data_IF_213357737517
#
_entry.id   IF_213357737517
#
_cell.length_a   1.000
_cell.length_b   1.000
_cell.length_c   1.000
_cell.angle_alpha   90.00
_cell.angle_beta   90.00
_cell.angle_gamma   90.00
#
_symmetry.space_group_name_H-M   'P 1'
#
loop_
_entity.id
_entity.type
_entity.pdbx_description
1 polymer ?
#
# COMPACT_ATOMS: atom_id res chain seq x y z
N UNK A 1 41.35 0.22 7.90
CA UNK A 1 39.63 0.81 7.76
C UNK A 1 38.71 0.00 8.37
N UNK A 2 37.78 0.47 9.05
CA UNK A 2 36.50 0.28 9.56
C UNK A 2 35.66 -0.42 8.25
N UNK A 3 35.34 -1.38 7.81
CA UNK A 3 35.07 -1.99 6.78
C UNK A 3 33.34 -2.14 7.06
N UNK A 4 32.48 -2.04 6.44
CA UNK A 4 30.95 -2.59 6.71
C UNK A 4 30.75 -4.06 6.84
N UNK A 5 31.63 -4.95 6.61
CA UNK A 5 31.22 -6.41 7.14
C UNK A 5 31.86 -6.96 8.43
N UNK A 6 32.71 -5.87 8.75
CA UNK A 6 33.14 -6.21 10.47
C UNK A 6 32.49 -5.80 11.12
N UNK A 7 31.19 -6.04 10.89
CA UNK A 7 30.39 -5.46 12.50
C UNK A 7 30.56 -5.62 13.80
N UNK A 8 31.01 -6.76 14.21
CA UNK A 8 31.69 -7.01 15.47
C UNK A 8 33.09 -6.38 15.85
N UNK A 9 34.06 -5.89 14.91
CA UNK A 9 34.88 -5.23 14.98
C UNK A 9 34.51 -3.94 15.05
N UNK A 10 33.68 -3.07 14.35
CA UNK A 10 33.10 -1.92 14.49
C UNK A 10 32.34 -1.76 16.06
N UNK A 11 31.83 -2.49 15.99
CA UNK A 11 31.14 -2.18 17.55
C UNK A 11 32.05 -2.23 19.05
N UNK A 12 32.71 -2.91 18.75
CA UNK A 12 33.80 -3.72 19.79
C UNK A 12 34.48 -2.22 19.99
N UNK A 13 35.06 -1.75 19.08
CA UNK A 13 35.96 -0.30 18.61
C UNK A 13 35.49 0.86 19.04
N UNK A 14 34.17 0.92 18.45
CA UNK A 14 33.50 2.23 18.20
C UNK A 14 33.23 3.13 19.44
N UNK A 15 32.86 2.13 20.85
CA UNK A 15 32.81 2.93 22.46
C UNK A 15 34.15 4.22 22.63
N UNK A 16 35.50 2.73 22.41
CA UNK A 16 36.78 3.51 22.86
C UNK A 16 37.19 4.48 21.69
N UNK A 17 36.48 4.72 20.36
CA UNK A 17 36.86 5.88 19.63
C UNK A 17 35.92 7.18 20.21
N UNK A 18 34.59 6.67 20.28
CA UNK A 18 33.67 7.69 20.80
C UNK A 18 34.06 8.55 22.69
N UNK A 19 34.97 8.04 23.33
CA UNK A 19 35.84 8.13 24.48
C UNK A 19 37.24 9.51 23.87
N UNK A 20 37.29 9.02 22.88
CA UNK A 20 38.17 9.59 22.44
C UNK A 20 38.43 11.22 21.51
N UNK A 21 36.60 11.46 21.48
CA UNK A 21 36.24 12.47 20.31
C UNK A 21 35.44 13.44 21.49
N UNK A 22 35.92 14.92 21.09
CA UNK A 22 34.96 16.00 22.07
C UNK A 22 33.58 15.57 22.32
N UNK A 23 32.89 15.75 23.15
CA UNK A 23 30.82 15.38 23.36
C UNK A 23 30.54 15.81 22.47
N UNK A 24 29.47 15.88 21.71
CA UNK A 24 28.77 16.22 19.94
C UNK A 24 29.10 16.21 19.18
N UNK A 25 30.37 15.38 18.84
CA UNK A 25 31.08 15.35 17.50
C UNK A 25 30.04 14.16 16.71
N UNK A 26 29.67 14.38 15.67
CA UNK A 26 28.55 13.67 14.74
C UNK A 26 30.37 12.65 14.15
N UNK A 27 29.63 11.71 14.33
CA UNK A 27 30.17 10.01 13.72
C UNK A 27 29.21 9.68 13.21
N UNK A 28 29.46 9.81 11.60
CA UNK A 28 28.22 9.08 10.55
C UNK A 28 29.21 8.01 10.00
N UNK A 29 28.36 7.08 9.97
CA UNK A 29 28.86 5.45 9.31
C UNK A 29 27.96 5.35 8.12
N UNK A 30 28.84 5.53 6.84
CA UNK A 30 28.15 5.28 5.72
C UNK A 30 28.73 3.73 5.40
N UNK A 31 27.27 3.50 5.20
CA UNK A 31 27.48 1.97 4.36
C UNK A 31 27.14 1.85 3.01
N UNK A 32 28.77 1.83 2.56
CA UNK A 32 29.47 1.64 1.07
C UNK A 32 28.47 -0.03 0.49
N UNK A 33 27.58 0.78 -0.45
CA UNK A 33 27.28 -0.64 -1.08
C UNK A 33 28.41 -0.24 -2.55
N UNK A 34 28.49 -1.31 -2.20
CA UNK A 34 28.75 -2.07 -3.99
C UNK A 34 28.31 -1.99 -4.93
N UNK A 35 27.77 -1.27 -5.64
CA UNK A 35 26.31 -1.83 -7.05
C UNK A 35 27.58 -1.39 -8.53
N UNK A 36 27.63 -2.73 -9.29
CA UNK A 36 28.24 -2.12 -10.47
C UNK A 36 28.57 -3.46 -11.18
N UNK A 37 29.11 -3.54 -12.59
CA UNK A 37 29.09 -4.58 -13.36
C UNK A 37 30.05 -5.95 -12.57
N UNK A 38 30.53 -6.06 -11.59
CA UNK A 38 31.26 -6.90 -10.94
C UNK A 38 29.88 -7.48 -10.51
N UNK A 39 30.28 -8.69 -10.24
CA UNK A 39 29.21 -9.50 -9.54
C UNK A 39 29.86 -9.51 -7.87
N UNK A 40 30.09 -8.78 -7.45
CA UNK A 40 29.75 -8.86 -5.63
C UNK A 40 28.98 -9.67 -4.92
N UNK A 41 29.03 -10.51 -4.01
CA UNK A 41 27.67 -10.99 -3.05
C UNK A 41 27.00 -9.61 -2.51
N UNK A 42 25.85 -9.62 -2.13
CA UNK A 42 25.28 -8.66 -1.22
C UNK A 42 26.14 -8.89 -0.08
N UNK A 43 26.61 -7.58 0.41
CA UNK A 43 27.10 -7.79 1.97
C UNK A 43 26.23 -8.09 2.83
N UNK A 44 24.76 -7.91 2.70
CA UNK A 44 24.47 -8.50 3.54
C UNK A 44 22.78 -8.68 2.90
N UNK A 45 22.19 -10.01 3.44
CA UNK A 45 21.73 -11.02 2.67
C UNK A 45 20.02 -9.88 2.39
N UNK A 46 19.66 -9.33 3.45
CA UNK A 46 18.48 -8.71 3.18
C UNK A 46 18.78 -7.04 3.94
N UNK A 47 17.93 -6.40 3.73
CA UNK A 47 17.55 -5.12 3.78
C UNK A 47 17.56 -5.32 6.08
N UNK A 48 16.91 -6.13 6.54
CA UNK A 48 16.06 -6.39 7.75
C UNK A 48 17.86 -6.76 8.19
N UNK A 49 18.54 -7.25 7.69
CA UNK A 49 20.07 -8.03 8.44
C UNK A 49 21.20 -6.98 8.48
N UNK A 50 20.55 -5.69 7.66
CA UNK A 50 21.99 -4.92 7.56
C UNK A 50 21.28 -3.57 8.41
N UNK A 51 20.28 -3.70 9.12
CA UNK A 51 19.12 -2.23 10.02
C UNK A 51 20.16 -3.13 11.08
N UNK A 52 20.07 -4.82 11.40
CA UNK A 52 20.12 -5.38 12.74
C UNK A 52 21.66 -4.81 13.01
N UNK A 53 22.44 -4.90 11.68
CA UNK A 53 24.14 -4.77 12.19
C UNK A 53 24.13 -3.35 12.58
N UNK A 54 23.48 -2.07 12.10
CA UNK A 54 23.55 -1.09 12.45
C UNK A 54 23.24 -1.04 13.92
N UNK A 55 22.13 -0.97 14.08
CA UNK A 55 21.41 -0.96 15.37
C UNK A 55 22.38 -1.78 16.48
N UNK A 56 23.16 -3.02 15.96
CA UNK A 56 24.06 -3.25 16.91
C UNK A 56 25.07 -2.62 17.12
N UNK A 57 25.36 -1.95 16.43
CA UNK A 57 26.83 -0.86 16.56
C UNK A 57 26.66 -0.17 17.44
N UNK A 58 25.12 0.87 16.67
CA UNK A 58 25.22 1.77 17.80
C UNK A 58 24.66 1.65 18.79
N UNK A 59 24.19 0.23 19.43
CA UNK A 59 23.81 0.09 21.12
C UNK A 59 25.21 -0.35 21.68
N UNK A 60 25.62 -0.97 20.96
CA UNK A 60 27.72 -1.33 21.30
C UNK A 60 28.20 0.23 21.68
N UNK A 61 28.14 0.80 21.14
CA UNK A 61 28.65 2.48 21.15
C UNK A 61 27.99 3.20 22.49
N UNK A 62 26.53 3.06 22.76
CA UNK A 62 26.32 3.02 23.92
C UNK A 62 25.28 4.47 23.39
N UNK A 63 24.63 4.61 21.95
CA UNK A 63 24.26 5.43 21.23
C UNK A 63 22.48 5.10 22.04
N UNK A 64 21.91 6.01 22.67
CA UNK A 64 20.00 6.03 21.95
C UNK A 64 19.96 6.54 20.85
N UNK A 65 19.40 4.66 20.15
CA UNK A 65 18.28 4.90 19.52
C UNK A 65 16.84 5.64 19.76
N UNK A 66 16.62 6.98 19.55
CA UNK A 66 14.98 7.85 19.76
C UNK A 66 14.33 6.60 18.89
N UNK A 67 13.27 5.99 19.62
CA UNK A 67 11.95 5.22 18.94
C UNK A 67 11.44 6.20 18.15
N UNK A 68 11.38 6.09 16.98
CA UNK A 68 10.74 6.11 15.61
C UNK A 68 9.55 7.12 16.67
N UNK A 69 8.73 8.51 16.23
CA UNK A 69 7.56 8.96 16.32
C UNK A 69 6.72 7.83 15.96
N UNK A 70 5.57 7.15 16.78
CA UNK A 70 4.18 6.59 15.98
C UNK A 70 3.98 7.59 14.82
N UNK A 71 3.86 7.48 13.91
CA UNK A 71 3.22 7.77 12.82
C UNK A 71 2.01 6.68 12.19
N UNK A 72 0.99 7.36 11.68
CA UNK A 72 0.13 6.40 11.17
C UNK A 72 0.34 5.63 10.10
N UNK A 73 0.26 4.12 10.37
CA UNK A 73 0.22 3.19 8.90
C UNK A 73 -0.22 3.64 7.48
N UNK A 74 -1.34 4.68 7.78
CA UNK A 74 -2.26 4.56 6.60
C UNK A 74 -2.96 5.57 7.12
N UNK A 75 -3.65 6.58 5.47
CA UNK A 75 -4.87 7.56 6.10
C UNK A 75 -6.16 6.87 6.12
N UNK A 76 -7.07 7.06 6.55
CA UNK A 76 -8.12 6.96 7.21
C UNK A 76 -8.76 6.90 5.35
N UNK A 77 -9.52 5.74 4.72
CA UNK A 77 -9.81 5.63 3.70
C UNK A 77 -11.93 5.31 3.99
N UNK A 78 -12.70 6.24 3.75
CA UNK A 78 -14.26 6.03 3.64
C UNK A 78 -14.46 5.45 2.25
N UNK A 79 -14.07 5.26 1.23
CA UNK A 79 -14.39 4.90 0.53
C UNK A 79 -13.32 4.61 -1.17
N UNK A 80 -13.16 3.97 -2.26
CA UNK A 80 -13.10 4.29 -3.37
C UNK A 80 -13.60 6.15 -3.93
N UNK A 81 -12.48 7.06 -4.51
CA UNK A 81 -13.18 8.37 -4.80
C UNK A 81 -14.07 8.40 -5.60
N UNK A 82 -13.91 6.99 -6.61
CA UNK A 82 -15.46 7.11 -6.94
C UNK A 82 -16.74 6.67 -6.75
N UNK A 83 -16.86 5.86 -5.72
CA UNK A 83 -17.61 6.13 -4.71
C UNK A 83 -18.09 7.01 -3.99
N UNK A 84 -17.55 7.96 -3.65
CA UNK A 84 -17.74 9.11 -2.95
C UNK A 84 -17.75 10.43 -3.77
N UNK A 85 -18.59 10.13 -5.01
CA UNK A 85 -18.38 11.27 -5.93
C UNK A 85 -17.35 12.16 -6.08
N UNK A 86 -15.97 12.08 -5.36
CA UNK A 86 -15.15 13.26 -5.42
C UNK A 86 -14.48 13.42 -7.10
N UNK A 87 -14.92 12.70 -7.94
CA UNK A 87 -14.39 13.48 -9.60
C UNK A 87 -15.25 12.42 -10.51
N UNK A 88 -15.36 13.54 -11.73
CA UNK A 88 -16.75 13.12 -13.07
C UNK A 88 -15.66 13.09 -14.08
N UNK A 89 -15.45 11.78 -14.18
CA UNK A 89 -14.95 11.87 -16.22
C UNK A 89 -15.95 11.73 -17.22
N UNK A 90 -15.28 12.40 -17.81
CA UNK A 90 -16.12 12.05 -19.17
C UNK A 90 -15.38 11.42 -21.01
N UNK A 91 -15.55 10.92 -21.17
CA UNK A 91 -15.03 10.21 -22.65
C UNK A 91 -15.44 10.72 -23.84
N UNK A 92 -14.84 10.55 -24.53
CA UNK A 92 -14.93 11.47 -26.09
C UNK A 92 -16.44 11.88 -26.75
N UNK A 93 -16.54 10.47 -26.48
CA UNK A 93 -18.93 10.44 -27.08
C UNK A 93 -19.43 11.51 -26.11
N UNK A 94 -19.06 12.13 -25.28
CA UNK A 94 -20.43 12.84 -23.87
C UNK A 94 -20.15 11.91 -22.82
N UNK A 95 -20.34 10.99 -22.76
CA UNK A 95 -20.72 10.11 -21.97
C UNK A 95 -20.05 10.14 -20.89
N UNK A 96 -20.49 9.75 -19.34
CA UNK A 96 -20.66 10.56 -17.68
C UNK A 96 -20.05 9.13 -16.79
N UNK A 97 -18.47 9.29 -16.08
CA UNK A 97 -18.63 7.71 -15.19
C UNK A 97 -17.62 8.83 -13.97
N UNK A 98 -18.07 8.23 -12.98
CA UNK A 98 -17.55 8.30 -11.48
C UNK A 98 -16.25 7.92 -11.87
N UNK A 99 -15.25 7.84 -12.37
CA UNK A 99 -13.86 7.03 -12.50
C UNK A 99 -13.13 6.48 -13.76
N UNK A 100 -12.30 6.73 -14.16
CA UNK A 100 -11.51 6.19 -15.38
C UNK A 100 -11.49 4.67 -15.94
N UNK A 101 -11.82 4.46 -14.50
CA UNK A 101 -12.12 3.03 -14.60
C UNK A 101 -13.10 2.08 -14.76
N UNK A 102 -14.09 2.92 -14.81
CA UNK A 102 -15.47 2.55 -14.47
C UNK A 102 -15.96 2.18 -15.55
N UNK A 103 -17.32 1.31 -15.37
CA UNK A 103 -17.77 0.84 -17.10
C UNK A 103 -19.49 1.11 -16.71
N UNK A 104 -19.71 1.70 -15.54
CA UNK A 104 -21.35 2.03 -15.10
C UNK A 104 -20.95 3.38 -15.82
N UNK A 105 -21.95 4.07 -16.83
CA UNK A 105 -22.58 4.91 -17.25
C UNK A 105 -23.28 5.73 -15.74
N UNK A 106 -23.05 6.93 -15.42
CA UNK A 106 -23.94 7.97 -14.75
C UNK A 106 -24.53 9.23 -15.27
N UNK A 107 -24.19 9.16 -16.56
CA UNK A 107 -24.70 10.02 -17.62
C UNK A 107 -24.12 10.50 -18.91
N UNK A 108 -24.57 11.90 -19.59
CA UNK A 108 -24.45 12.28 -20.82
C UNK A 108 -24.19 13.32 -20.73
N UNK A 109 -23.20 14.53 -21.70
CA UNK A 109 -23.63 16.23 -21.77
C UNK A 109 -24.31 16.41 -22.89
N UNK A 110 -25.06 15.49 -23.35
CA UNK A 110 -25.90 15.65 -24.49
C UNK A 110 -27.54 16.03 -23.05
N UNK A 111 -27.74 15.65 -22.47
CA UNK A 111 -29.01 15.06 -21.44
C UNK A 111 -28.14 15.83 -20.05
N UNK A 112 -27.41 16.31 -19.55
CA UNK A 112 -27.79 16.64 -18.10
C UNK A 112 -25.81 17.99 -18.60
N UNK A 113 -26.29 18.64 -17.72
CA UNK A 113 -25.05 19.98 -17.66
C UNK A 113 -23.29 19.00 -16.41
N UNK A 114 -22.85 19.57 -16.93
CA UNK A 114 -21.16 18.99 -16.12
C UNK A 114 -21.09 18.99 -14.61
N UNK A 115 -21.67 20.11 -14.02
CA UNK A 115 -21.80 20.97 -12.75
C UNK A 115 -22.98 20.04 -12.06
N UNK A 116 -23.81 19.86 -12.84
CA UNK A 116 -25.27 19.24 -12.34
C UNK A 116 -24.98 17.86 -12.10
N UNK A 117 -24.35 16.88 -13.11
CA UNK A 117 -23.86 15.98 -12.74
C UNK A 117 -23.41 15.20 -11.66
N UNK A 118 -22.42 16.28 -12.08
CA UNK A 118 -21.00 16.54 -10.32
C UNK A 118 -21.78 16.33 -8.99
N UNK A 119 -22.42 17.12 -9.07
CA UNK A 119 -23.73 17.27 -7.68
C UNK A 119 -24.38 16.59 -7.36
N UNK A 120 -25.45 15.82 -8.50
CA UNK A 120 -25.68 14.55 -7.98
C UNK A 120 -24.74 13.27 -7.40
N UNK A 121 -23.59 13.23 -8.26
CA UNK A 121 -22.81 12.15 -7.62
C UNK A 121 -22.01 12.22 -6.25
N UNK A 122 -21.72 13.69 -6.19
CA UNK A 122 -21.60 14.41 -4.55
C UNK A 122 -22.77 13.68 -3.63
N UNK A 123 -24.00 13.86 -4.08
CA UNK A 123 -25.19 13.88 -3.00
C UNK A 123 -25.16 12.56 -2.83
N UNK A 124 -24.76 11.69 -3.55
CA UNK A 124 -25.78 10.22 -3.39
C UNK A 124 -24.16 9.56 -3.30
N UNK A 125 -23.10 9.68 -2.12
CA UNK A 125 -21.68 8.82 -2.13
C UNK A 125 -22.20 7.66 -1.46
N UNK A 126 -21.84 6.90 -1.61
CA UNK A 126 -21.49 5.19 -1.31
C UNK A 126 -20.21 4.78 -0.36
N UNK A 127 -19.86 5.10 0.86
CA UNK A 127 -18.89 4.82 1.41
C UNK A 127 -19.05 3.31 1.57
N UNK A 128 -17.36 3.36 2.40
CA UNK A 128 -17.21 1.88 2.79
C UNK A 128 -18.57 1.13 3.70
N UNK A 129 -18.45 1.94 4.99
CA UNK A 129 -19.47 1.52 5.91
C UNK A 129 -21.12 1.24 5.03
N UNK A 130 -21.46 1.78 4.40
CA UNK A 130 -23.07 1.54 3.50
C UNK A 130 -23.00 0.65 3.00
N UNK A 131 -21.83 -0.17 2.71
CA UNK A 131 -21.94 -2.05 2.28
C UNK A 131 -22.18 -2.73 3.52
N UNK A 132 -23.05 -3.79 3.01
CA UNK A 132 -23.50 -4.65 3.76
C UNK A 132 -21.73 -5.78 4.17
N UNK A 133 -20.91 -6.22 3.33
CA UNK A 133 -20.02 -6.71 3.59
C UNK A 133 -18.87 -5.83 4.13
N UNK A 134 -18.65 -4.92 4.39
CA UNK A 134 -17.66 -3.62 5.03
C UNK A 134 -18.16 -2.73 6.34
N UNK A 135 -19.49 -3.32 6.38
CA UNK A 135 -20.42 -1.93 7.78
C UNK A 135 -19.22 -2.51 8.91
N UNK A 136 -19.04 -3.74 9.09
CA UNK A 136 -18.40 -4.28 10.46
C UNK A 136 -17.08 -5.24 10.57
N UNK A 137 -16.46 -4.84 9.53
CA UNK A 137 -14.80 -5.04 8.44
C UNK A 137 -13.91 -4.46 9.34
N UNK A 138 -13.11 -5.00 9.92
CA UNK A 138 -12.41 -4.27 10.62
C UNK A 138 -11.33 -3.57 9.61
N UNK A 139 -11.00 -3.11 8.54
CA UNK A 139 -10.45 -2.64 7.65
C UNK A 139 -11.23 -1.95 6.79
N UNK A 140 -12.49 -1.52 7.30
CA UNK A 140 -13.24 -0.73 6.37
C UNK A 140 -12.75 0.85 6.07
N UNK A 141 -12.12 1.57 7.49
CA UNK A 141 -11.13 2.98 7.27
C UNK A 141 -10.02 2.49 6.96
N UNK A 142 -9.71 1.47 6.17
CA UNK A 142 -8.60 1.09 5.59
C UNK A 142 -8.28 0.66 4.08
N UNK A 143 -9.16 0.13 4.01
CA UNK A 143 -9.07 -0.31 2.51
C UNK A 143 -10.51 0.48 1.83
N UNK A 144 -11.43 0.89 2.61
CA UNK A 144 -12.58 1.88 2.07
C UNK A 144 -13.27 1.06 1.32
N UNK A 145 -13.21 -0.04 1.28
CA UNK A 145 -14.19 -1.43 0.43
C UNK A 145 -13.69 -1.54 -0.67
N UNK A 146 -11.92 -1.29 -0.98
CA UNK A 146 -11.86 -1.45 -2.27
C UNK A 146 -12.42 -1.13 -3.74
N UNK A 147 -11.65 -1.35 -4.62
CA UNK A 147 -11.85 -0.29 -5.94
C UNK A 147 -13.39 -0.78 -6.35
N UNK A 148 -14.60 0.62 -6.49
CA UNK A 148 -15.50 -0.18 -7.24
C UNK A 148 -15.86 -0.78 -8.57
N UNK A 149 -14.51 0.09 -9.01
CA UNK A 149 -14.70 -0.36 -10.59
C UNK A 149 -14.06 -2.16 -10.50
N UNK A 150 -13.35 -2.71 -9.64
CA UNK A 150 -13.12 -3.96 -9.63
C UNK A 150 -14.57 -4.78 -9.01
N UNK A 151 -15.10 -3.98 -7.75
CA UNK A 151 -16.11 -4.40 -7.57
C UNK A 151 -17.01 -5.00 -8.88
N UNK A 152 -17.37 -3.96 -9.38
CA UNK A 152 -18.45 -3.86 -10.76
C UNK A 152 -17.74 -4.77 -11.97
N UNK A 153 -16.87 -4.84 -11.68
CA UNK A 153 -16.29 -6.21 -13.26
C UNK A 153 -15.93 -7.02 -12.43
N UNK A 154 -16.32 -7.98 -10.99
CA UNK A 154 -15.67 -9.22 -10.88
C UNK A 154 -17.17 -9.43 -10.68
N UNK A 155 -17.95 -9.08 -9.53
CA UNK A 155 -19.05 -8.88 -9.00
C UNK A 155 -20.41 -8.46 -10.01
N UNK A 156 -20.16 -8.10 -10.97
CA UNK A 156 -21.47 -7.63 -11.60
C UNK A 156 -22.14 -6.16 -10.87
N UNK A 157 -21.68 -5.84 -9.59
CA UNK A 157 -22.16 -5.01 -8.64
C UNK A 157 -20.82 -4.16 -7.92
N UNK A 158 -21.44 -2.76 -8.12
CA UNK A 158 -20.05 -2.08 -7.78
C UNK A 158 -20.38 -2.01 -6.29
N UNK A 159 -21.21 -2.24 -5.43
CA UNK A 159 -21.51 -2.16 -3.97
C UNK A 159 -21.26 -3.37 -3.65
N UNK A 160 -21.06 -4.09 -4.23
CA UNK A 160 -20.46 -5.57 -3.73
C UNK A 160 -19.01 -5.93 -4.02
N UNK A 161 -18.43 -5.87 -3.00
CA UNK A 161 -16.75 -6.44 -2.86
C UNK A 161 -16.13 -7.26 -2.81
N UNK A 162 -15.86 -7.60 -4.04
CA UNK A 162 -14.77 -8.47 -4.57
C UNK A 162 -13.60 -8.72 -2.97
N UNK A 163 -14.00 -9.31 -1.75
CA UNK A 163 -13.65 -9.68 -0.93
C UNK A 163 -13.99 -11.02 -0.02
N UNK A 164 -13.31 -11.16 1.20
CA UNK A 164 -13.97 -12.34 2.15
C UNK A 164 -12.64 -12.16 2.95
N UNK A 165 -12.49 -13.28 4.03
CA UNK A 165 -11.63 -13.12 5.40
C UNK A 165 -10.58 -13.51 4.62
N UNK A 166 -10.38 -14.15 3.15
CA UNK A 166 -8.81 -13.75 2.91
C UNK A 166 -8.55 -12.82 2.74
N UNK A 167 -8.96 -11.24 1.93
CA UNK A 167 -8.65 -10.52 1.50
C UNK A 167 -8.66 -9.24 2.90
N UNK A 168 -9.38 -9.62 4.17
CA UNK A 168 -8.88 -9.03 5.33
C UNK A 168 -7.50 -9.28 6.45
N UNK A 169 -7.64 -11.10 6.21
CA UNK A 169 -5.88 -11.74 6.42
C UNK A 169 -4.79 -11.42 5.80
N UNK A 170 -5.00 -11.12 4.26
CA UNK A 170 -3.32 -10.93 3.36
C UNK A 170 -3.43 -9.37 3.76
N UNK A 171 -4.60 -8.26 3.84
CA UNK A 171 -3.91 -6.86 3.99
C UNK A 171 -3.47 -6.85 5.76
N UNK A 172 -4.29 -7.36 6.62
CA UNK A 172 -3.42 -7.45 8.04
C UNK A 172 -2.28 -7.47 8.10
N UNK A 173 -1.39 -8.92 7.03
CA UNK A 173 -0.25 -9.21 7.40
C UNK A 173 0.46 -8.10 6.70
N UNK A 174 0.26 -8.02 5.28
CA UNK A 174 1.11 -7.25 4.48
C UNK A 174 1.03 -6.02 5.29
N UNK A 175 0.48 -5.38 5.69
CA UNK A 175 0.15 -4.18 6.66
C UNK A 175 1.21 -3.87 8.10
N UNK A 176 1.56 -5.46 8.47
CA UNK A 176 2.22 -6.07 9.40
C UNK A 176 3.78 -5.68 9.07
N UNK A 177 3.93 -6.10 7.94
CA UNK A 177 5.24 -6.38 7.29
C UNK A 177 5.85 -4.81 6.43
N UNK A 178 4.80 -3.87 6.98
CA UNK A 178 5.08 -2.54 6.45
C UNK A 178 5.62 -1.92 5.41
N UNK A 179 4.29 -3.14 4.59
CA UNK A 179 3.69 -2.66 3.34
C UNK A 179 2.54 -1.46 2.87
N UNK A 180 2.24 -0.62 3.20
CA UNK A 180 0.71 0.29 3.22
C UNK A 180 0.46 0.31 1.88
N UNK A 181 1.12 0.22 0.68
CA UNK A 181 0.82 0.11 -0.59
C UNK A 181 -0.21 -0.88 -1.01
N UNK A 182 -0.10 -2.10 -0.18
CA UNK A 182 -0.88 -2.92 -0.31
C UNK A 182 -2.59 -2.93 -0.48
N UNK A 183 -2.85 -1.77 0.47
CA UNK A 183 -4.27 -0.95 0.53
C UNK A 183 -5.15 -0.70 -1.00
N UNK A 184 -3.98 -0.54 -2.05
CA UNK A 184 -4.29 -0.13 -2.94
C UNK A 184 -4.06 -1.45 -4.44
N UNK A 185 -3.94 -2.57 -3.90
CA UNK A 185 -3.35 -3.42 -4.85
C UNK A 185 -4.99 -3.90 -5.59
N UNK A 186 -4.45 -4.35 -6.53
CA UNK A 186 -5.63 -4.83 -7.65
C UNK A 186 -6.29 -5.72 -6.70
N UNK A 187 -7.37 -6.68 -6.62
CA UNK A 187 -7.71 -8.07 -6.04
C UNK A 187 -7.25 -9.03 -6.62
N UNK A 188 -6.95 -9.35 -8.08
CA UNK A 188 -5.98 -10.27 -8.41
C UNK A 188 -4.47 -10.80 -7.71
N UNK A 189 -3.86 -9.66 -7.57
CA UNK A 189 -2.33 -9.71 -6.95
C UNK A 189 -2.69 -9.74 -5.42
N UNK A 190 -3.52 -9.34 -4.98
CA UNK A 190 -4.11 -9.58 -3.11
C UNK A 190 -4.15 -11.10 -3.38
N UNK A 191 -5.12 -11.55 -4.22
CA UNK A 191 -5.23 -13.26 -4.06
C UNK A 191 -4.14 -14.29 -4.58
N UNK A 192 -3.16 -13.65 -5.27
CA UNK A 192 -2.07 -14.36 -5.68
C UNK A 192 -1.10 -14.53 -4.36
N UNK A 193 -0.82 -13.26 -3.82
CA UNK A 193 -0.43 -12.73 -2.44
C UNK A 193 -0.71 -13.93 -1.37
N UNK A 194 -2.41 -13.99 -1.29
CA UNK A 194 -2.68 -14.96 -0.11
C UNK A 194 -2.85 -16.66 -1.00
N UNK A 195 -2.60 -16.76 -1.55
CA UNK A 195 -2.43 -18.01 -2.16
C UNK A 195 -0.67 -18.28 -2.01
N UNK A 196 -0.08 -17.18 -2.13
CA UNK A 196 1.21 -17.94 -1.64
C UNK A 196 1.61 -17.95 -0.04
N UNK A 197 0.81 -17.58 0.62
CA UNK A 197 0.92 -17.33 2.31
C UNK A 197 0.09 -19.11 2.58
N UNK A 198 -0.77 -19.09 1.55
CA UNK A 198 -1.46 -20.62 2.10
C UNK A 198 -2.56 -20.14 2.65
N UNK A 199 -3.68 -19.02 2.57
CA UNK A 199 -4.71 -18.79 3.21
C UNK A 199 -5.78 -19.07 2.19
N UNK A 200 -6.63 -19.53 2.95
CA UNK A 200 -8.18 -20.08 2.18
C UNK A 200 -8.96 -19.00 1.23
N UNK A 201 -8.32 -18.64 -0.16
CA UNK A 201 -9.16 -17.86 -0.42
C UNK A 201 -9.51 -18.74 -2.27
N UNK A 202 -10.75 -18.16 -2.55
CA UNK A 202 -11.27 -18.08 -3.80
C UNK A 202 -10.14 -18.71 -5.29
N UNK A 203 -10.48 -19.56 -5.61
CA UNK A 203 -9.49 -20.72 -6.63
C UNK A 203 -9.42 -19.78 -7.94
N UNK A 204 -10.36 -18.98 -8.15
CA UNK A 204 -10.07 -17.81 -9.08
C UNK A 204 -10.98 -16.49 -9.48
N UNK A 205 -10.09 -15.65 -9.67
CA UNK A 205 -11.46 -14.55 -10.02
C UNK A 205 -11.41 -13.98 -11.15
N UNK A 206 -12.87 -14.37 -11.61
CA UNK A 206 -13.26 -14.56 -13.55
C UNK A 206 -13.68 -12.83 -13.44
N UNK A 207 -13.41 -12.17 -14.09
CA UNK A 207 -14.10 -10.75 -14.60
C UNK A 207 -15.97 -11.19 -15.02
N UNK A 208 -16.65 -10.66 -14.22
CA UNK A 208 -18.14 -10.91 -14.81
C UNK A 208 -18.65 -10.42 -15.69
N UNK A 209 -17.66 -8.66 -15.67
CA UNK A 209 -17.84 -7.58 -16.97
C UNK A 209 -16.73 -6.96 -17.82
N UNK A 210 -16.20 -7.90 -18.80
CA UNK A 210 -14.81 -7.34 -19.86
C UNK A 210 -14.94 -5.64 -19.42
N UNK A 211 -13.87 -5.31 -19.05
CA UNK A 211 -13.18 -3.57 -19.08
C UNK A 211 -12.93 -3.59 -20.53
N UNK A 212 -13.37 -2.48 -21.24
CA UNK A 212 -13.39 -1.68 -22.19
C UNK A 212 -11.84 -1.13 -22.24
N UNK A 213 -10.97 -0.91 -20.89
CA UNK A 213 -9.91 -0.34 -21.05
C UNK A 213 -8.96 -1.62 -21.66
N UNK A 214 -9.11 -2.72 -20.93
CA UNK A 214 -8.44 -4.19 -21.80
C UNK A 214 -9.11 -4.61 -22.89
N UNK A 215 -10.21 -4.34 -23.81
CA UNK A 215 -9.98 -4.77 -25.08
C UNK A 215 -9.12 -3.81 -26.24
N UNK A 216 -8.43 -4.91 -26.34
CA UNK A 216 -7.46 -5.01 -27.94
C UNK A 216 -7.96 -4.19 -29.41
#
# INVERSE_FOLDING_TARGET
MLLPQHVDEVAAHLPGLRRRLPPGTRIALGVLYLSGRETGEHLFRSRAELERALDRVAFEAGERIAATPASPLADRREGCSCALGHHLHVRSDGSLFTCFKMEEKVGDLREIAFSRALAEVRAAPHPAVALEKCRDCPLNTLCGGGCRSENLQYTGDADEPVCGPWRVRVLSELLAEDRPSALEWPAPQLLDEARARGFEAPETLVPAIPSRHLLE
#
